data_IF_473098038874
#
_entry.id   IF_473098038874
#
_cell.length_a   1.000
_cell.length_b   1.000
_cell.length_c   1.000
_cell.angle_alpha   90.00
_cell.angle_beta   90.00
_cell.angle_gamma   90.00
#
_symmetry.space_group_name_H-M   'P 1'
#
loop_
_entity.id
_entity.type
_entity.pdbx_description
1 polymer ?
#
# COMPACT_ATOMS: atom_id res chain seq x y z
N UNK A 1 47.42 28.86 -14.45
CA UNK A 1 46.64 29.30 -13.74
C UNK A 1 45.68 28.93 -14.76
N UNK A 2 45.79 29.38 -16.59
CA UNK A 2 44.26 28.50 -17.10
C UNK A 2 44.45 27.29 -17.63
N UNK A 3 45.60 26.37 -17.30
CA UNK A 3 45.72 25.00 -17.25
C UNK A 3 44.78 24.44 -16.41
N UNK A 4 45.27 25.03 -14.97
CA UNK A 4 44.82 24.69 -13.45
C UNK A 4 43.40 24.42 -13.69
N UNK A 5 42.47 25.77 -14.05
CA UNK A 5 41.15 26.39 -14.45
C UNK A 5 40.94 25.46 -15.72
N UNK A 6 41.31 25.21 -16.57
CA UNK A 6 40.08 23.93 -17.80
C UNK A 6 40.20 22.69 -17.08
N UNK A 7 41.22 22.17 -16.34
CA UNK A 7 41.68 20.82 -15.56
C UNK A 7 40.00 20.80 -14.89
N UNK A 8 40.15 21.71 -13.64
CA UNK A 8 39.15 21.72 -12.41
C UNK A 8 37.85 21.96 -13.45
N UNK A 9 37.66 22.88 -14.19
CA UNK A 9 36.39 22.89 -15.00
C UNK A 9 35.91 21.50 -15.63
N UNK A 10 36.94 20.58 -16.00
CA UNK A 10 36.53 19.54 -16.97
C UNK A 10 36.06 18.35 -15.79
N UNK A 11 37.20 18.27 -14.98
CA UNK A 11 37.25 17.67 -14.03
C UNK A 11 35.64 17.52 -12.78
N UNK A 12 35.39 18.95 -12.42
CA UNK A 12 34.05 18.89 -12.27
C UNK A 12 32.78 19.12 -12.87
N UNK A 13 32.93 19.65 -14.05
CA UNK A 13 31.43 19.80 -14.84
C UNK A 13 31.54 19.33 -15.76
N UNK A 14 32.80 18.12 -16.75
CA UNK A 14 32.70 17.59 -17.41
C UNK A 14 32.50 15.82 -17.00
N UNK A 15 33.59 15.47 -15.74
CA UNK A 15 33.86 14.22 -15.97
C UNK A 15 33.28 13.42 -14.75
N UNK A 16 33.33 14.67 -13.05
CA UNK A 16 32.20 14.44 -12.12
C UNK A 16 30.55 14.75 -12.33
N UNK A 17 30.82 15.23 -13.09
CA UNK A 17 28.89 15.79 -13.49
C UNK A 17 28.48 14.48 -14.41
N UNK A 18 28.80 13.86 -15.01
CA UNK A 18 28.67 12.61 -15.51
C UNK A 18 28.05 11.45 -14.75
N UNK A 19 29.17 11.44 -13.51
CA UNK A 19 29.22 10.58 -12.37
C UNK A 19 27.64 9.68 -12.25
N UNK A 20 27.49 8.33 -12.44
CA UNK A 20 25.97 8.32 -12.07
C UNK A 20 25.89 8.05 -10.50
N UNK A 21 26.36 8.10 -9.80
CA UNK A 21 26.37 8.38 -8.27
C UNK A 21 25.78 9.50 -7.41
N UNK A 22 25.88 10.75 -8.81
CA UNK A 22 26.03 11.86 -8.10
C UNK A 22 24.13 11.87 -8.16
N UNK A 23 23.46 10.76 -9.31
CA UNK A 23 21.68 11.17 -8.80
C UNK A 23 21.44 10.92 -7.24
N UNK A 24 22.41 9.59 -6.96
CA UNK A 24 21.78 9.39 -5.67
C UNK A 24 22.29 9.90 -4.64
N UNK A 25 23.33 10.47 -4.41
CA UNK A 25 24.33 11.40 -3.66
C UNK A 25 23.76 12.54 -3.03
N UNK A 26 23.20 13.44 -4.29
CA UNK A 26 22.79 14.55 -4.38
C UNK A 26 20.82 14.63 -4.22
N UNK A 27 20.70 13.31 -4.41
CA UNK A 27 18.89 13.45 -3.93
C UNK A 27 18.15 13.26 -5.02
N UNK A 28 18.44 13.42 -6.35
CA UNK A 28 18.12 14.12 -7.76
C UNK A 28 16.54 13.35 -7.95
N UNK A 29 16.16 12.09 -7.51
CA UNK A 29 15.18 11.37 -7.99
C UNK A 29 14.28 12.45 -6.96
N UNK A 30 14.46 12.18 -5.60
CA UNK A 30 13.21 12.76 -4.55
C UNK A 30 12.92 14.06 -4.78
N UNK A 31 14.38 15.28 -5.61
CA UNK A 31 14.41 16.62 -5.46
C UNK A 31 13.07 16.82 -6.79
N UNK A 32 13.20 16.07 -7.70
CA UNK A 32 12.61 15.91 -9.47
C UNK A 32 11.38 15.88 -8.75
N UNK A 33 11.10 14.55 -7.76
CA UNK A 33 9.26 14.28 -7.66
C UNK A 33 8.94 15.81 -6.48
N UNK A 34 9.49 15.84 -5.87
CA UNK A 34 9.19 17.55 -4.92
C UNK A 34 8.75 18.94 -5.68
N UNK A 35 9.60 18.86 -7.23
CA UNK A 35 9.54 20.10 -7.88
C UNK A 35 8.41 20.00 -8.88
N UNK A 36 8.19 18.73 -9.65
CA UNK A 36 6.93 17.99 -10.34
C UNK A 36 5.85 18.28 -9.65
N UNK A 37 5.92 17.66 -8.41
CA UNK A 37 5.04 18.10 -7.25
C UNK A 37 4.17 19.28 -6.99
N UNK A 38 5.21 20.42 -6.83
CA UNK A 38 5.12 21.93 -6.97
C UNK A 38 4.01 22.29 -7.74
N UNK A 39 4.42 21.94 -9.08
CA UNK A 39 3.48 22.53 -10.13
C UNK A 39 2.65 22.14 -10.20
N UNK A 40 2.40 20.90 -9.32
CA UNK A 40 0.41 20.33 -9.89
C UNK A 40 -0.70 21.40 -8.91
N UNK A 41 -1.78 21.85 -9.55
CA UNK A 41 -3.14 22.29 -8.74
C UNK A 41 -2.88 22.18 -7.37
N UNK A 42 -3.30 23.21 -6.48
CA UNK A 42 -3.22 22.78 -5.07
C UNK A 42 -4.82 22.03 -4.47
N UNK A 43 -5.73 22.36 -5.01
CA UNK A 43 -6.85 21.28 -5.33
C UNK A 43 -6.34 19.81 -5.73
N UNK A 44 -5.74 19.42 -6.33
CA UNK A 44 -5.23 18.07 -6.75
C UNK A 44 -4.91 17.17 -5.73
N UNK A 45 -5.49 15.92 -5.80
CA UNK A 45 -4.75 15.21 -4.85
C UNK A 45 -3.53 14.33 -5.52
N UNK A 46 -2.70 13.90 -4.64
CA UNK A 46 -1.09 13.80 -4.81
C UNK A 46 -1.34 12.11 -3.80
N UNK A 47 -0.62 11.50 -4.56
CA UNK A 47 0.06 10.36 -4.11
C UNK A 47 1.61 9.94 -4.74
N UNK A 48 2.32 9.36 -3.59
CA UNK A 48 3.95 9.40 -3.77
C UNK A 48 4.07 7.80 -3.64
N UNK A 49 4.97 6.99 -4.34
CA UNK A 49 4.93 5.51 -4.15
C UNK A 49 6.48 5.26 -4.37
N UNK A 50 7.42 4.49 -3.65
CA UNK A 50 7.35 4.28 -2.41
C UNK A 50 7.79 5.43 -1.13
N UNK A 51 8.61 6.88 -2.16
CA UNK A 51 9.30 7.65 -1.24
C UNK A 51 7.86 8.12 -0.50
N UNK A 52 8.72 8.39 0.54
CA UNK A 52 8.07 8.75 1.88
C UNK A 52 7.42 10.65 1.60
N UNK A 53 6.47 10.65 1.60
CA UNK A 53 5.84 12.36 1.68
C UNK A 53 6.75 13.65 2.02
N UNK A 54 7.16 12.91 3.49
CA UNK A 54 8.04 13.39 4.43
C UNK A 54 9.38 13.69 4.06
N UNK A 55 9.68 13.00 3.01
CA UNK A 55 11.01 13.16 2.54
C UNK A 55 11.52 14.73 2.86
N UNK A 56 12.82 15.08 3.06
CA UNK A 56 13.27 16.57 3.06
C UNK A 56 13.26 17.22 1.51
N UNK A 57 13.67 16.52 0.45
CA UNK A 57 13.65 16.74 -0.55
C UNK A 57 12.86 17.10 -1.25
N UNK A 58 11.61 16.41 -1.17
CA UNK A 58 10.12 16.46 -1.67
C UNK A 58 9.53 17.68 -0.99
N UNK A 59 9.69 17.46 0.44
CA UNK A 59 8.92 18.98 0.93
C UNK A 59 9.33 19.82 0.63
N UNK A 60 10.73 20.28 0.86
CA UNK A 60 11.55 21.95 0.49
C UNK A 60 11.19 21.98 -1.16
N UNK A 61 11.19 20.77 -1.87
CA UNK A 61 10.84 21.48 -3.42
C UNK A 61 9.82 21.35 -3.76
N UNK A 62 8.53 21.05 -3.16
CA UNK A 62 7.28 20.44 -3.32
C UNK A 62 6.75 22.00 -2.66
N UNK A 63 7.63 23.09 -2.10
CA UNK A 63 7.04 24.30 -1.82
C UNK A 63 5.73 23.99 -0.04
N UNK A 64 6.63 23.37 0.46
CA UNK A 64 5.41 22.59 1.45
C UNK A 64 4.23 22.02 1.07
N UNK A 65 4.00 21.97 -0.06
CA UNK A 65 2.54 21.63 -0.44
C UNK A 65 1.50 20.60 0.57
N UNK A 66 0.47 20.49 0.68
CA UNK A 66 0.12 20.11 1.72
C UNK A 66 -0.71 18.87 1.30
N UNK A 67 -1.08 17.85 1.58
CA UNK A 67 -2.13 16.57 1.22
C UNK A 67 -1.13 15.33 0.75
N UNK A 68 0.23 15.40 0.61
CA UNK A 68 0.54 14.83 -0.15
C UNK A 68 0.75 13.27 0.33
N UNK A 69 -0.02 12.57 0.15
CA UNK A 69 0.10 10.93 0.56
C UNK A 69 1.14 9.80 0.21
N UNK A 70 1.44 9.34 0.80
CA UNK A 70 2.77 8.15 0.46
C UNK A 70 2.58 6.75 0.65
N UNK A 71 2.51 6.24 0.42
CA UNK A 71 2.34 4.59 0.72
C UNK A 71 3.43 3.80 -0.06
N UNK A 72 3.93 2.38 0.33
CA UNK A 72 4.55 1.33 -0.19
C UNK A 72 4.18 0.01 -1.35
N UNK A 73 4.55 0.91 -2.61
CA UNK A 73 3.69 -0.02 -3.14
C UNK A 73 3.99 -1.25 -3.36
N UNK A 74 5.01 -1.73 -2.82
CA UNK A 74 5.40 -3.19 -2.50
C UNK A 74 4.25 -3.81 -1.45
N UNK A 75 3.93 -3.01 -0.72
CA UNK A 75 2.65 -3.48 0.20
C UNK A 75 1.71 -3.36 -0.14
N UNK A 76 1.00 -2.44 -0.48
CA UNK A 76 -0.39 -1.83 -0.42
C UNK A 76 -0.46 -1.38 -2.07
N UNK A 77 -1.77 -0.69 -2.68
CA UNK A 77 -1.70 0.75 -2.77
C UNK A 77 -3.08 1.28 -2.20
N UNK A 78 -2.98 2.47 -2.26
CA UNK A 78 -4.34 3.45 -1.89
C UNK A 78 -4.84 4.09 -3.47
N UNK A 79 -6.39 4.09 -3.38
CA UNK A 79 -7.15 4.62 -4.28
C UNK A 79 -8.48 5.26 -3.94
N UNK A 80 -8.68 5.80 -4.38
CA UNK A 80 -10.22 6.80 -3.65
C UNK A 80 -11.52 6.07 -4.93
N UNK A 81 -12.01 5.56 -4.26
CA UNK A 81 -13.20 4.73 -4.63
C UNK A 81 -14.16 5.70 -6.13
N UNK A 82 -13.82 6.89 -5.56
CA UNK A 82 -14.21 7.82 -6.78
C UNK A 82 -13.10 9.27 -6.49
N UNK A 83 -12.73 9.65 -7.76
CA UNK A 83 -11.81 10.61 -7.22
C UNK A 83 -12.77 11.76 -7.44
N UNK A 84 -12.69 13.20 -6.62
CA UNK A 84 -13.52 14.08 -5.80
C UNK A 84 -12.14 15.55 -6.53
N UNK A 85 -11.10 15.41 -7.00
CA UNK A 85 -10.56 16.24 -7.83
C UNK A 85 -9.89 15.66 -8.69
N UNK A 86 -8.72 16.18 -9.69
CA UNK A 86 -7.28 15.31 -10.52
C UNK A 86 -7.10 14.81 -9.53
N UNK A 87 -6.08 13.50 -10.01
CA UNK A 87 -5.16 12.73 -8.97
C UNK A 87 -4.41 11.89 -9.79
N UNK A 88 -3.23 12.84 -8.94
CA UNK A 88 -1.83 12.42 -9.41
C UNK A 88 -0.95 11.22 -8.43
N UNK A 89 -0.50 10.30 -9.33
CA UNK A 89 0.40 9.63 -8.53
C UNK A 89 1.72 9.32 -9.47
N UNK A 90 2.93 9.87 -8.24
CA UNK A 90 4.10 9.63 -8.50
C UNK A 90 4.85 8.61 -8.46
N UNK A 91 4.90 7.59 -9.05
CA UNK A 91 5.64 6.21 -9.01
C UNK A 91 6.66 5.98 -9.77
N UNK A 92 7.89 5.26 -8.42
CA UNK A 92 9.02 5.27 -9.05
C UNK A 92 9.34 3.81 -9.46
N UNK A 93 9.34 3.41 -10.41
CA UNK A 93 8.96 1.89 -10.90
C UNK A 93 10.32 0.99 -10.46
N UNK A 94 11.38 1.74 -10.31
CA UNK A 94 12.63 0.92 -9.92
C UNK A 94 12.26 0.07 -8.46
N UNK A 95 11.23 0.80 -7.36
CA UNK A 95 11.80 0.86 -5.93
C UNK A 95 9.50 0.38 -6.07
N UNK A 96 8.89 0.62 -7.34
CA UNK A 96 7.31 0.10 -7.06
C UNK A 96 7.16 -0.73 -8.24
N UNK A 97 7.39 -1.50 -8.60
CA UNK A 97 7.16 -2.50 -9.58
C UNK A 97 5.87 -2.44 -9.68
N UNK A 98 4.48 -2.53 -8.85
CA UNK A 98 3.12 -3.17 -9.34
C UNK A 98 2.17 -1.80 -9.40
N UNK A 99 2.40 -1.01 -8.77
CA UNK A 99 1.47 0.25 -8.45
C UNK A 99 0.93 0.59 -9.95
N UNK A 100 1.90 1.07 -10.80
CA UNK A 100 1.87 1.15 -12.40
C UNK A 100 0.55 0.32 -13.42
N UNK A 101 0.65 -0.87 -12.96
CA UNK A 101 0.03 -1.86 -13.72
C UNK A 101 -1.24 -1.43 -12.59
N UNK A 102 -1.40 -1.54 -11.33
CA UNK A 102 -2.58 -1.51 -10.57
C UNK A 102 -3.56 -0.40 -11.43
N UNK A 103 -2.49 0.68 -11.14
CA UNK A 103 -3.91 1.95 -11.54
C UNK A 103 -4.13 1.66 -12.85
N UNK A 104 -3.27 1.36 -14.07
CA UNK A 104 -4.31 1.29 -15.37
C UNK A 104 -5.34 0.10 -15.08
N UNK A 105 -5.03 -0.99 -14.50
CA UNK A 105 -6.39 -1.78 -14.33
C UNK A 105 -7.60 -1.13 -13.47
N UNK A 106 -7.15 -0.40 -12.52
CA UNK A 106 -8.48 0.76 -12.19
C UNK A 106 -9.09 1.37 -12.35
N UNK A 107 -8.19 2.14 -12.79
CA UNK A 107 -8.16 3.40 -13.74
C UNK A 107 -7.99 3.04 -15.11
N UNK A 108 -8.54 2.57 -16.24
CA UNK A 108 -8.10 2.15 -17.89
C UNK A 108 -7.96 3.64 -18.52
N UNK A 109 -9.02 4.74 -17.99
CA UNK A 109 -9.09 5.91 -18.54
C UNK A 109 -8.00 7.10 -18.02
N UNK A 110 -7.04 6.24 -16.92
CA UNK A 110 -5.82 7.29 -16.56
C UNK A 110 -4.72 7.20 -17.86
N UNK A 111 -3.63 8.14 -17.41
CA UNK A 111 -2.58 8.28 -18.23
C UNK A 111 -1.23 9.02 -17.62
N UNK A 112 -0.11 8.18 -17.97
CA UNK A 112 1.29 8.99 -17.66
C UNK A 112 0.89 9.91 -18.35
N UNK A 113 1.19 11.02 -17.46
CA UNK A 113 0.94 12.96 -17.75
C UNK A 113 2.56 13.59 -18.04
N UNK A 114 3.68 12.78 -17.06
CA UNK A 114 4.60 13.29 -16.86
C UNK A 114 5.40 12.17 -16.88
N UNK A 115 6.80 11.74 -16.87
CA UNK A 115 8.12 11.03 -16.72
C UNK A 115 9.30 11.87 -15.87
N UNK A 116 9.91 11.33 -14.80
CA UNK A 116 10.84 12.06 -14.55
C UNK A 116 12.22 11.65 -15.45
N UNK A 117 13.34 12.89 -14.35
CA UNK A 117 14.77 12.51 -15.14
C UNK A 117 15.18 11.13 -15.25
N UNK A 118 16.22 10.76 -16.40
CA UNK A 118 16.73 9.83 -16.90
C UNK A 118 17.64 9.03 -15.67
N UNK A 119 17.47 7.74 -15.31
CA UNK A 119 18.13 7.48 -14.47
C UNK A 119 18.65 6.21 -14.81
N UNK A 120 19.95 5.72 -15.37
CA UNK A 120 20.27 4.26 -15.79
C UNK A 120 19.07 4.06 -16.77
N UNK A 121 18.96 5.13 -18.02
CA UNK A 121 18.58 4.58 -19.60
C UNK A 121 16.98 4.56 -19.02
N UNK A 122 16.42 5.12 -17.70
CA UNK A 122 14.47 4.98 -17.59
C UNK A 122 13.97 5.91 -16.80
N UNK A 123 12.95 6.46 -17.04
CA UNK A 123 12.63 7.58 -16.00
C UNK A 123 12.58 7.36 -14.84
N UNK A 124 13.30 8.02 -13.46
CA UNK A 124 13.15 7.84 -12.34
C UNK A 124 11.35 7.64 -11.58
N UNK A 125 10.85 8.85 -12.29
CA UNK A 125 9.11 8.43 -11.94
C UNK A 125 8.23 8.43 -13.33
N UNK A 126 7.18 8.25 -13.00
CA UNK A 126 6.31 8.12 -13.59
C UNK A 126 5.10 8.67 -13.23
N UNK A 127 4.22 9.64 -14.19
CA UNK A 127 3.41 10.44 -13.08
C UNK A 127 1.92 10.17 -13.58
N UNK A 128 0.94 9.25 -13.08
CA UNK A 128 -0.24 8.92 -13.46
C UNK A 128 -1.35 9.62 -13.08
N UNK A 129 -1.63 10.04 -14.21
CA UNK A 129 -2.84 11.29 -13.90
C UNK A 129 -4.18 10.77 -14.21
N UNK A 130 -5.10 10.89 -13.44
CA UNK A 130 -6.77 10.53 -12.92
C UNK A 130 -7.46 11.87 -13.07
N UNK A 131 -8.61 11.70 -14.14
CA UNK A 131 -9.46 13.06 -14.07
C UNK A 131 -10.38 12.83 -12.72
N UNK A 132 -10.31 14.15 -12.60
CA UNK A 132 -12.06 13.93 -11.47
C UNK A 132 -13.14 13.05 -12.14
N UNK A 133 -14.10 12.58 -11.14
CA UNK A 133 -14.85 11.74 -11.99
C UNK A 133 -14.82 10.80 -11.66
N UNK A 134 -13.55 10.28 -12.07
CA UNK A 134 -13.17 8.71 -12.41
C UNK A 134 -13.69 7.96 -11.00
N UNK A 135 -13.79 6.53 -11.56
CA UNK A 135 -14.36 5.60 -10.27
C UNK A 135 -13.36 4.69 -10.50
N UNK A 136 -13.25 4.33 -9.47
CA UNK A 136 -12.32 2.76 -9.12
C UNK A 136 -12.91 1.70 -9.79
N UNK A 137 -12.29 0.59 -11.09
CA UNK A 137 -12.80 -0.41 -10.88
C UNK A 137 -12.34 -1.56 -10.05
N UNK A 138 -12.54 -1.84 -8.90
CA UNK A 138 -11.98 -3.05 -7.85
C UNK A 138 -12.86 -3.78 -7.45
N UNK A 139 -12.46 -5.29 -7.78
CA UNK A 139 -13.12 -6.63 -8.08
C UNK A 139 -12.84 -7.27 -7.20
N UNK A 140 -12.28 -7.62 -6.55
CA UNK A 140 -11.85 -8.80 -5.45
C UNK A 140 -12.40 -9.92 -5.76
N UNK A 141 -11.48 -11.19 -6.16
CA UNK A 141 -12.27 -12.37 -6.49
C UNK A 141 -12.77 -13.33 -5.48
N UNK A 142 -12.90 -12.90 -4.18
CA UNK A 142 -13.73 -13.09 -3.28
C UNK A 142 -14.59 -11.90 -2.51
N UNK A 143 -15.95 -11.90 -3.48
CA UNK A 143 -16.09 -10.17 -2.84
C UNK A 143 -16.84 -10.97 -1.06
N UNK A 144 -17.14 -9.62 -0.37
CA UNK A 144 -17.52 -10.03 0.65
C UNK A 144 -17.70 -8.93 1.58
N UNK A 145 -19.19 -8.54 2.02
CA UNK A 145 -19.13 -7.32 3.21
C UNK A 145 -19.20 -7.51 4.88
N UNK A 146 -18.21 -6.66 5.32
CA UNK A 146 -17.71 -6.71 6.71
C UNK A 146 -17.97 -5.42 7.60
N UNK A 147 -18.12 -5.05 8.44
CA UNK A 147 -17.73 -3.51 9.57
C UNK A 147 -16.72 -3.46 10.04
N UNK A 148 -16.00 -2.85 10.78
CA UNK A 148 -15.55 -2.56 11.74
C UNK A 148 -15.92 -0.91 12.00
N UNK A 149 -16.77 -0.97 13.48
CA UNK A 149 -16.79 0.14 14.06
C UNK A 149 -17.05 1.29 13.49
N UNK A 150 -18.24 0.91 12.23
CA UNK A 150 -18.76 1.92 11.61
C UNK A 150 -17.59 2.45 11.06
N UNK A 151 -16.18 2.24 10.82
CA UNK A 151 -14.98 3.12 10.20
C UNK A 151 -14.27 2.47 8.87
N UNK A 152 -14.23 1.36 9.15
CA UNK A 152 -13.51 0.26 8.31
C UNK A 152 -14.79 -0.42 7.62
N UNK A 153 -14.93 -0.72 5.70
CA UNK A 153 -15.49 -1.68 5.63
C UNK A 153 -14.75 -2.72 4.85
N UNK A 154 -14.48 -4.05 4.73
CA UNK A 154 -14.25 -4.72 3.53
C UNK A 154 -15.09 -4.88 2.77
N UNK A 155 -14.31 -5.17 1.53
CA UNK A 155 -15.04 -5.23 0.11
C UNK A 155 -14.94 -6.63 -0.54
N UNK A 156 -14.05 -7.38 0.30
CA UNK A 156 -13.35 -8.81 -0.58
C UNK A 156 -12.20 -8.91 -0.01
N UNK A 157 -11.61 -9.80 -0.46
CA UNK A 157 -10.07 -10.22 -0.18
C UNK A 157 -9.54 -10.95 -1.64
N UNK A 158 -8.46 -11.49 -2.09
CA UNK A 158 -8.02 -12.02 -2.93
C UNK A 158 -7.09 -13.62 -1.94
N UNK A 159 -7.09 -14.28 -2.77
CA UNK A 159 -5.61 -15.69 -2.01
C UNK A 159 -5.23 -15.88 -3.23
N UNK A 160 -3.78 -16.58 -3.28
CA UNK A 160 -2.71 -16.79 -4.21
C UNK A 160 -3.46 -18.53 -4.60
N UNK A 161 -4.00 -19.03 -3.44
CA UNK A 161 -4.29 -20.61 -4.00
C UNK A 161 -5.35 -20.87 -2.71
N UNK A 162 -6.14 -21.63 -2.93
CA UNK A 162 -7.10 -22.67 -1.60
C UNK A 162 -6.35 -23.68 -0.90
N UNK A 163 -5.23 -24.19 -1.81
CA UNK A 163 -4.95 -25.25 -0.85
C UNK A 163 -2.84 -25.49 -0.92
N UNK A 164 -2.49 -25.51 -0.04
CA UNK A 164 -1.27 -25.09 0.83
C UNK A 164 -0.36 -26.43 1.04
N UNK A 165 0.90 -26.48 1.29
CA UNK A 165 1.80 -27.38 2.04
C UNK A 165 2.01 -26.79 3.39
N UNK A 166 2.15 -27.61 4.26
CA UNK A 166 3.17 -27.28 5.42
C UNK A 166 4.52 -26.26 4.97
N UNK A 167 4.98 -25.01 5.22
CA UNK A 167 6.11 -24.82 5.24
C UNK A 167 5.92 -23.91 3.98
N UNK A 168 4.36 -23.72 3.60
CA UNK A 168 3.91 -22.80 2.42
C UNK A 168 3.93 -21.24 3.42
N UNK A 169 3.55 -20.15 2.46
CA UNK A 169 2.89 -18.67 2.74
C UNK A 169 1.88 -18.16 2.36
N UNK A 170 0.58 -18.09 2.72
CA UNK A 170 -0.28 -17.63 2.04
C UNK A 170 -0.33 -16.24 1.57
N UNK A 171 -0.31 -15.75 0.51
CA UNK A 171 -0.97 -14.26 0.05
C UNK A 171 -1.81 -13.88 0.05
N UNK A 172 -2.69 -13.17 1.10
CA UNK A 172 -3.44 -12.71 1.61
C UNK A 172 -3.39 -11.45 0.76
N UNK A 173 -4.43 -10.53 0.37
CA UNK A 173 -4.77 -9.32 -0.06
C UNK A 173 -6.50 -9.24 0.11
N UNK A 174 -6.12 -8.03 0.99
CA UNK A 174 -7.66 -7.20 1.52
C UNK A 174 -7.81 -5.95 1.11
N UNK A 175 -8.78 -5.70 0.96
CA UNK A 175 -9.37 -4.57 0.33
C UNK A 175 -10.64 -4.12 1.56
N UNK A 176 -9.93 -2.63 1.72
CA UNK A 176 -10.96 -2.13 2.75
C UNK A 176 -11.14 -0.64 2.12
N UNK A 177 -12.38 -0.06 2.72
CA UNK A 177 -12.85 1.42 2.54
C UNK A 177 -12.94 1.88 3.46
N UNK A 178 -12.22 3.11 3.87
CA UNK A 178 -12.61 4.19 5.05
C UNK A 178 -13.97 4.57 4.73
N UNK A 179 -14.56 4.36 5.70
CA UNK A 179 -16.41 5.31 6.12
C UNK A 179 -16.56 6.35 6.75
N UNK A 180 -15.24 6.43 7.92
CA UNK A 180 -14.85 8.42 8.24
C UNK A 180 -13.64 8.16 8.37
N UNK A 181 -13.19 9.40 8.89
CA UNK A 181 -11.64 9.63 9.37
C UNK A 181 -11.64 8.98 10.68
N UNK A 182 -10.49 8.95 10.79
CA UNK A 182 -10.05 8.20 11.92
C UNK A 182 -8.57 8.67 12.71
N UNK A 183 -9.35 8.72 14.11
CA UNK A 183 -8.30 9.37 15.15
C UNK A 183 -7.19 8.60 16.03
N UNK A 184 -7.27 6.90 15.38
CA UNK A 184 -7.14 6.13 15.97
C UNK A 184 -6.42 5.33 14.90
N UNK A 185 -4.92 5.00 15.61
CA UNK A 185 -4.04 4.14 14.11
C UNK A 185 -4.34 2.43 14.60
N UNK A 186 -5.03 1.88 13.86
CA UNK A 186 -5.55 0.22 13.63
C UNK A 186 -4.83 -0.10 13.36
N UNK A 187 -4.31 -1.40 13.90
CA UNK A 187 -3.65 -2.78 13.91
C UNK A 187 -4.10 -3.86 12.55
N UNK A 188 -4.00 -4.24 11.47
CA UNK A 188 -4.83 -5.31 11.21
C UNK A 188 -4.09 -6.84 11.73
N UNK A 189 -4.99 -7.80 12.23
CA UNK A 189 -4.73 -8.78 12.35
C UNK A 189 -4.87 -9.51 11.16
N UNK A 190 -4.13 -10.69 10.90
CA UNK A 190 -4.76 -11.79 10.25
C UNK A 190 -4.37 -13.24 10.47
N UNK A 191 -5.21 -13.90 10.89
CA UNK A 191 -4.72 -15.43 12.21
C UNK A 191 -5.21 -16.30 10.92
N UNK A 192 -4.54 -17.14 11.18
CA UNK A 192 -4.61 -18.72 10.33
C UNK A 192 -5.07 -19.46 11.77
N UNK A 193 -6.12 -20.30 11.50
CA UNK A 193 -6.72 -21.08 12.26
C UNK A 193 -6.73 -22.45 12.46
N UNK A 194 -5.88 -23.01 12.91
CA UNK A 194 -6.17 -24.68 12.58
C UNK A 194 -7.05 -25.63 13.03
N UNK A 195 -7.10 -27.08 12.29
CA UNK A 195 -8.22 -27.79 12.95
C UNK A 195 -8.16 -27.79 14.29
N UNK A 196 -10.08 -27.48 14.91
CA UNK A 196 -9.64 -28.23 16.42
C UNK A 196 -9.42 -29.67 16.55
N UNK A 197 -8.99 -29.66 17.68
CA UNK A 197 -8.40 -31.01 18.51
C UNK A 197 -9.29 -30.55 20.06
N UNK A 198 -9.38 -32.14 20.73
CA UNK A 198 -9.94 -31.76 21.65
C UNK A 198 -9.11 -30.65 22.92
N UNK A 199 -7.99 -30.40 23.02
CA UNK A 199 -7.35 -29.42 23.72
C UNK A 199 -7.85 -27.60 23.84
N UNK A 200 -7.97 -27.46 22.09
CA UNK A 200 -7.97 -26.20 21.67
C UNK A 200 -8.67 -26.61 20.52
N UNK A 201 -10.02 -25.95 20.57
CA UNK A 201 -11.13 -25.17 19.29
C UNK A 201 -10.44 -24.49 18.66
N UNK A 202 -9.95 -24.59 17.39
CA UNK A 202 -9.36 -23.93 16.36
C UNK A 202 -7.85 -23.30 16.77
N UNK A 203 -6.86 -23.96 16.95
CA UNK A 203 -5.59 -23.16 17.50
C UNK A 203 -4.62 -22.15 16.44
N UNK A 204 -4.03 -21.14 17.28
CA UNK A 204 -3.71 -20.24 16.18
C UNK A 204 -2.45 -21.35 15.46
N UNK A 205 -2.34 -20.96 14.41
CA UNK A 205 -1.22 -21.29 13.50
C UNK A 205 -0.12 -20.83 12.73
N UNK A 206 -0.66 -19.63 12.77
CA UNK A 206 0.07 -18.86 11.68
C UNK A 206 -0.52 -17.04 11.64
N UNK A 207 0.04 -15.71 11.88
CA UNK A 207 -0.46 -14.87 12.44
C UNK A 207 0.77 -14.08 11.07
N UNK A 208 -0.26 -12.38 10.62
CA UNK A 208 0.53 -11.76 10.26
C UNK A 208 -0.44 -10.13 10.21
N UNK A 209 0.42 -9.49 11.72
CA UNK A 209 0.35 -8.70 12.00
C UNK A 209 0.36 -7.33 12.19
N UNK A 210 0.17 -6.47 11.30
CA UNK A 210 0.88 -4.70 10.87
C UNK A 210 -0.23 -3.84 11.06
N UNK A 211 0.09 -2.28 10.98
CA UNK A 211 -0.48 -1.66 10.41
C UNK A 211 -0.75 -1.68 9.17
N UNK A 212 -1.63 -0.90 8.41
CA UNK A 212 -2.00 -1.29 7.03
C UNK A 212 -0.77 -0.50 6.05
N UNK A 213 -0.67 -1.50 4.68
CA UNK A 213 0.47 -0.90 4.32
C UNK A 213 1.97 -1.10 4.78
N UNK A 214 2.04 -1.82 5.53
CA UNK A 214 3.02 -2.17 6.77
C UNK A 214 4.38 -0.79 7.23
N UNK A 215 2.96 -0.34 7.74
CA UNK A 215 3.18 0.75 8.71
C UNK A 215 3.31 2.56 7.60
N UNK A 216 3.39 2.27 6.19
CA UNK A 216 3.76 3.39 5.10
C UNK A 216 2.18 4.18 5.48
N UNK A 217 0.92 3.41 5.70
CA UNK A 217 -0.14 4.28 5.36
C UNK A 217 -1.08 4.09 6.37
N UNK A 218 -0.88 4.34 7.50
CA UNK A 218 -1.53 4.11 8.46
C UNK A 218 -3.20 4.83 8.84
N UNK A 219 -4.03 4.30 9.49
CA UNK A 219 -5.29 4.48 9.52
C UNK A 219 -5.83 5.70 9.31
N UNK A 220 -5.27 6.36 10.66
CA UNK A 220 -5.37 8.14 10.34
C UNK A 220 -4.91 9.16 9.71
N UNK A 221 -4.54 8.80 8.50
CA UNK A 221 -4.40 9.00 7.03
C UNK A 221 -5.19 8.80 6.14
N UNK A 222 -5.97 7.87 6.56
CA UNK A 222 -6.80 7.52 5.71
C UNK A 222 -8.15 8.73 5.69
N UNK A 223 -8.17 9.02 4.24
CA UNK A 223 -9.64 9.72 3.40
C UNK A 223 -11.06 9.13 2.91
N UNK A 224 -12.23 10.03 3.85
CA UNK A 224 -13.07 8.49 3.32
C UNK A 224 -13.40 8.65 2.30
N UNK A 225 -13.90 7.47 1.96
CA UNK A 225 -14.21 6.69 0.33
C UNK A 225 -12.70 6.26 -0.44
N UNK A 226 -11.93 6.33 0.37
CA UNK A 226 -10.55 5.58 -0.29
C UNK A 226 -10.59 4.27 0.12
N UNK A 227 -9.96 3.15 -0.84
CA UNK A 227 -9.78 2.16 -0.71
C UNK A 227 -8.21 1.44 -0.57
N UNK A 228 -8.06 0.51 0.26
CA UNK A 228 -6.96 0.39 0.66
C UNK A 228 -6.42 -1.22 0.68
N UNK A 229 -5.78 -1.62 -0.90
CA UNK A 229 -5.53 -3.12 -1.18
C UNK A 229 -4.37 -3.54 -0.36
N UNK A 230 -4.21 -4.04 0.40
CA UNK A 230 -3.26 -4.38 1.66
C UNK A 230 -3.08 -5.91 1.48
N UNK A 231 -1.51 -6.14 1.77
CA UNK A 231 -1.14 -7.40 1.07
C UNK A 231 -0.04 -8.15 2.23
N UNK A 232 -1.12 -9.46 3.26
CA UNK A 232 -0.32 -10.05 4.19
C UNK A 232 0.00 -11.11 3.57
N UNK A 233 1.32 -11.68 4.24
CA UNK A 233 2.01 -12.85 3.52
C UNK A 233 1.72 -14.05 5.15
N UNK A 234 1.16 -15.18 5.75
CA UNK A 234 0.78 -15.79 6.84
C UNK A 234 2.13 -16.93 6.36
N UNK A 235 2.47 -16.99 7.20
CA UNK A 235 3.50 -18.30 7.16
C UNK A 235 2.96 -20.13 7.54
N UNK A 236 2.67 -20.53 7.00
CA UNK A 236 2.37 -21.80 7.65
C UNK A 236 3.34 -22.53 8.38
N UNK A 237 3.57 -23.14 9.03
CA UNK A 237 4.20 -24.22 10.44
C UNK A 237 4.47 -25.31 9.35
N UNK A 238 5.93 -25.10 9.46
CA UNK A 238 6.36 -26.89 8.39
C UNK A 238 5.90 -28.31 9.47
N UNK A 239 5.42 -27.85 10.30
CA UNK A 239 4.63 -29.03 11.29
C UNK A 239 3.21 -28.82 11.49
N UNK A 240 2.66 -28.44 10.35
CA UNK A 240 0.83 -27.96 10.54
C UNK A 240 0.48 -29.09 9.93
N UNK A 241 -0.54 -29.86 10.82
CA UNK A 241 -1.35 -30.95 10.33
C UNK A 241 -2.24 -30.58 9.22
N UNK A 242 -2.24 -31.52 8.43
CA UNK A 242 -3.25 -31.79 6.99
C UNK A 242 -4.72 -31.20 8.02
N UNK A 243 -5.59 -30.75 6.77
CA UNK A 243 -6.88 -30.56 7.32
C UNK A 243 -7.74 -29.04 7.07
N UNK A 244 -8.57 -28.69 7.19
CA UNK A 244 -9.33 -26.95 7.56
C UNK A 244 -8.67 -26.31 8.24
N UNK A 245 -8.10 -25.15 7.42
CA UNK A 245 -8.06 -24.00 8.13
C UNK A 245 -8.89 -22.85 7.98
N UNK A 246 -9.09 -22.13 9.25
CA UNK A 246 -10.00 -20.78 9.10
C UNK A 246 -9.08 -19.34 8.61
N UNK A 247 -9.29 -18.81 7.67
CA UNK A 247 -8.91 -17.25 8.05
C UNK A 247 -9.91 -16.05 8.58
N UNK A 248 -8.99 -15.84 9.54
CA UNK A 248 -9.60 -14.56 10.47
C UNK A 248 -8.94 -13.29 10.52
N UNK A 249 -9.68 -12.26 9.80
CA UNK A 249 -9.08 -10.71 10.01
C UNK A 249 -9.85 -9.79 10.92
N UNK A 250 -8.98 -8.82 11.08
CA UNK A 250 -9.79 -7.52 12.10
C UNK A 250 -8.93 -6.13 12.10
N UNK A 251 -9.27 -5.56 13.11
CA UNK A 251 -8.49 -4.47 13.60
C UNK A 251 -8.49 -4.61 15.55
N UNK A 252 -7.46 -4.40 15.84
CA UNK A 252 -6.80 -3.55 16.42
C UNK A 252 -6.32 -2.84 16.98
N UNK A 253 -6.36 -1.89 18.58
CA UNK A 253 -5.54 -0.77 19.15
C UNK A 253 -4.47 -1.64 19.65
N UNK A 254 -2.92 -1.46 18.90
CA UNK A 254 -2.03 -1.94 19.66
C UNK A 254 -1.75 -1.73 20.91
N UNK A 255 -1.75 -0.37 21.56
CA UNK A 255 -1.36 0.17 22.69
C UNK A 255 -2.83 -0.87 23.98
N UNK A 256 -3.95 -1.10 23.55
CA UNK A 256 -4.63 -1.65 24.20
C UNK A 256 -5.13 -2.87 24.10
N UNK A 257 -4.73 -3.58 23.24
CA UNK A 257 -5.36 -4.94 22.36
C UNK A 257 -6.69 -4.43 22.28
N UNK A 258 -7.37 -3.45 22.63
CA UNK A 258 -8.96 -4.11 22.20
C UNK A 258 -9.47 -4.09 20.80
N UNK A 259 -10.46 -4.48 20.25
CA UNK A 259 -10.49 -4.71 18.78
C UNK A 259 -11.78 -3.96 18.52
N UNK A 260 -11.58 -3.90 17.54
CA UNK A 260 -12.64 -2.75 16.74
C UNK A 260 -13.80 -3.61 16.30
N UNK A 261 -15.17 -3.21 16.97
CA UNK A 261 -16.30 -4.40 16.85
C UNK A 261 -16.90 -4.75 15.59
N UNK A 262 -16.74 -5.86 14.74
CA UNK A 262 -16.95 -6.12 13.73
C UNK A 262 -18.41 -6.57 13.54
N UNK A 263 -18.99 -6.24 12.58
CA UNK A 263 -20.47 -6.93 12.19
C UNK A 263 -20.37 -7.42 10.74
N UNK A 264 -21.34 -8.08 9.96
CA UNK A 264 -21.65 -8.74 8.96
C UNK A 264 -22.33 -7.73 8.20
N UNK A 265 -22.41 -7.86 6.84
CA UNK A 265 -23.09 -7.13 5.93
C UNK A 265 -25.01 -6.78 6.57
N UNK A 266 -25.57 -7.47 7.44
CA UNK A 266 -26.53 -7.51 7.89
C UNK A 266 -26.65 -6.65 9.14
N UNK A 267 -25.65 -6.22 9.56
CA UNK A 267 -25.22 -5.28 10.41
C UNK A 267 -25.06 -6.33 11.89
N UNK A 268 -25.11 -7.68 11.62
CA UNK A 268 -24.98 -8.39 13.33
C UNK A 268 -24.02 -8.49 13.65
N UNK A 269 -23.66 -8.46 14.76
CA UNK A 269 -22.30 -8.89 15.61
C UNK A 269 -21.57 -10.28 15.00
N UNK A 270 -20.33 -10.17 14.63
CA UNK A 270 -19.35 -11.39 14.78
C UNK A 270 -18.43 -11.96 15.72
N UNK A 271 -18.57 -13.07 16.41
CA UNK A 271 -17.86 -13.34 17.22
C UNK A 271 -16.30 -12.78 17.15
N UNK A 272 -16.05 -12.65 18.44
CA UNK A 272 -14.26 -12.11 18.76
C UNK A 272 -14.04 -10.95 18.11
N UNK A 273 -14.70 -10.14 17.30
CA UNK A 273 -14.72 -9.25 16.53
C UNK A 273 -13.85 -9.60 15.17
N UNK A 274 -13.82 -10.64 14.94
CA UNK A 274 -13.39 -11.41 13.77
C UNK A 274 -14.18 -11.27 12.07
N UNK A 275 -13.56 -11.08 11.36
CA UNK A 275 -14.44 -11.31 9.73
C UNK A 275 -13.59 -12.89 9.65
N UNK A 276 -14.48 -14.16 9.26
CA UNK A 276 -14.09 -15.46 9.05
C UNK A 276 -14.23 -14.90 7.31
N UNK A 277 -12.86 -15.31 6.74
CA UNK A 277 -12.64 -14.81 5.40
C UNK A 277 -13.49 -16.11 4.61
N UNK A 278 -12.66 -17.36 4.90
CA UNK A 278 -12.87 -18.55 4.66
C UNK A 278 -12.06 -19.61 4.88
N UNK A 279 -12.10 -20.98 4.37
CA UNK A 279 -11.26 -22.19 4.85
C UNK A 279 -10.56 -22.12 3.91
N UNK A 280 -9.12 -22.64 3.97
CA UNK A 280 -8.03 -23.07 3.21
C UNK A 280 -7.74 -24.54 3.33
N UNK A 281 -7.23 -25.67 2.67
CA UNK A 281 -6.86 -26.58 2.95
C UNK A 281 -5.63 -26.92 2.99
N UNK A 282 -4.82 -27.05 3.76
CA UNK A 282 -3.47 -27.71 3.77
C UNK A 282 -3.14 -29.43 3.71
N UNK A 283 -2.18 -29.81 2.94
CA UNK A 283 -2.27 -31.43 2.62
C UNK A 283 -0.70 -31.43 2.45
N UNK A 284 -0.42 -32.77 2.61
CA UNK A 284 0.98 -32.93 2.52
C UNK A 284 1.21 -33.22 0.83
#
# INVERSE_FOLDING_TARGET
>A
FVFSTIWTYRDYFVVWAQDPDLFTHFETGPTAIGQYVGTLPPEDRVYVSPIPPDHPSVIYNSQNRPGIKGYDGRACIVVPKQTTADTTYVIVPGEDPNSLDLLHIYFPLGQIVAEGPLHDQQPYFFAFGILQGAKASIAPSHAMEANWGNKIKLLGYDLDADVYKPGDAIQLILYYQALEEMDEDYTVFAHLLGPSNPATPRPLRGQADSQPCQRTYPTIEWTIGEIVRDRFSIAIPGDAPPGDYQLDVGFYLLDTMARLPATDAAGHPLADDAVALGIIEVRE
#
